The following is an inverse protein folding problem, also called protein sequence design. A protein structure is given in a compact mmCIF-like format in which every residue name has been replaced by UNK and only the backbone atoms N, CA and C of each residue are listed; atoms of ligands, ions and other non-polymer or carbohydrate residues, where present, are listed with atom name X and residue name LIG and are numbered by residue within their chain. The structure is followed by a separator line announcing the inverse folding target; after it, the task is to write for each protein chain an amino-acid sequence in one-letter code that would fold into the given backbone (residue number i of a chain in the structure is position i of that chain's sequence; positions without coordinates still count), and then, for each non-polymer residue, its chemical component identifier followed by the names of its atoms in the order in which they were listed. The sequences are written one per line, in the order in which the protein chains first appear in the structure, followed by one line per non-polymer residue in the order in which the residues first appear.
data_IF_650109714973
#
_entry.id   IF_650109714973
#
_cell.length_a   1.000
_cell.length_b   1.000
_cell.length_c   1.000
_cell.angle_alpha   90.00
_cell.angle_beta   90.00
_cell.angle_gamma   90.00
#
_symmetry.space_group_name_H-M   'P 1'
#
loop_
_entity.id
_entity.type
_entity.pdbx_description
1 polymer ?
#
# COMPACT_ATOMS: atom_id res chain seq x y z
N UNK A 1 -1.42 13.45 -26.52
CA UNK A 1 -0.65 11.69 -27.02
C UNK A 1 -1.69 11.30 -25.68
N UNK A 2 -2.07 10.08 -25.79
CA UNK A 2 -2.48 9.14 -25.19
C UNK A 2 -1.76 8.92 -24.40
N UNK A 3 -1.99 8.45 -22.95
CA UNK A 3 -1.20 7.75 -22.18
C UNK A 3 -1.30 6.06 -22.65
N UNK A 4 -0.38 5.53 -22.56
CA UNK A 4 -0.76 4.23 -22.85
C UNK A 4 -1.82 3.13 -21.61
N UNK A 5 -2.34 2.39 -22.16
CA UNK A 5 -3.16 1.87 -20.80
C UNK A 5 -2.20 0.79 -20.71
N UNK A 6 -2.26 0.56 -19.03
CA UNK A 6 -1.60 -0.59 -18.56
C UNK A 6 -2.45 -1.14 -18.08
N UNK A 7 -2.06 -2.59 -18.46
CA UNK A 7 -3.33 -3.96 -18.32
C UNK A 7 -3.11 -4.18 -16.85
N UNK A 8 -3.89 -4.29 -16.24
CA UNK A 8 -4.22 -4.90 -14.92
C UNK A 8 -3.65 -6.27 -14.37
N UNK A 9 -3.52 -7.51 -15.61
CA UNK A 9 -2.15 -8.74 -15.43
C UNK A 9 -0.85 -8.58 -14.97
N UNK A 10 -1.01 -6.94 -14.59
CA UNK A 10 0.63 -6.21 -14.23
C UNK A 10 0.48 -6.53 -12.42
N UNK A 11 -0.64 -6.83 -11.46
CA UNK A 11 -0.67 -6.88 -10.16
C UNK A 11 -2.06 -8.14 -10.14
N UNK A 12 -2.60 -8.29 -11.45
CA UNK A 12 -3.78 -9.71 -11.04
C UNK A 12 -3.38 -10.65 -11.30
N UNK A 13 -3.18 -12.02 -10.97
CA UNK A 13 -2.81 -13.24 -11.93
C UNK A 13 -3.93 -13.76 -12.53
N UNK A 14 -4.17 -14.92 -13.95
CA UNK A 14 -4.85 -14.47 -14.89
C UNK A 14 -5.92 -15.09 -14.24
N UNK A 15 -6.56 -15.25 -13.19
CA UNK A 15 -7.92 -16.14 -12.62
C UNK A 15 -8.34 -15.01 -12.03
N UNK A 16 -7.89 -14.15 -11.44
CA UNK A 16 -8.49 -12.80 -10.98
C UNK A 16 -8.90 -12.00 -12.07
N UNK A 17 -8.05 -11.69 -12.95
CA UNK A 17 -8.29 -10.81 -14.30
C UNK A 17 -9.42 -11.11 -14.84
N UNK A 18 -9.94 -12.73 -15.26
CA UNK A 18 -10.70 -13.29 -15.98
C UNK A 18 -11.81 -12.58 -14.51
N UNK A 19 -12.44 -12.65 -13.18
CA UNK A 19 -12.92 -12.03 -12.57
C UNK A 19 -13.29 -10.65 -12.62
N UNK A 20 -12.00 -9.74 -12.44
CA UNK A 20 -12.34 -8.19 -12.66
C UNK A 20 -12.70 -7.65 -13.92
N UNK A 21 -12.33 -8.56 -15.40
CA UNK A 21 -13.18 -8.45 -16.14
C UNK A 21 -14.96 -8.55 -15.82
N UNK A 22 -15.10 -9.44 -15.42
CA UNK A 22 -16.45 -9.19 -15.22
C UNK A 22 -17.10 -8.68 -14.33
N UNK A 23 -16.47 -8.24 -12.99
CA UNK A 23 -16.69 -7.03 -11.94
C UNK A 23 -17.12 -5.99 -12.61
N UNK A 24 -16.23 -5.35 -13.51
CA UNK A 24 -16.18 -4.06 -14.77
C UNK A 24 -17.24 -4.08 -15.03
N UNK A 25 -17.93 -5.22 -16.17
CA UNK A 25 -18.96 -5.05 -16.59
C UNK A 25 -20.08 -5.34 -15.97
N UNK A 26 -20.05 -5.45 -14.92
CA UNK A 26 -21.17 -5.27 -13.79
C UNK A 26 -21.42 -4.39 -13.11
N UNK A 27 -19.97 -3.74 -12.90
CA UNK A 27 -20.23 -2.78 -11.21
C UNK A 27 -19.70 -1.48 -12.00
N UNK A 28 -19.14 -1.08 -13.37
CA UNK A 28 -18.69 -0.20 -13.66
C UNK A 28 -19.11 0.67 -14.73
N UNK A 29 -19.26 1.28 -15.40
CA UNK A 29 -19.35 2.49 -16.61
C UNK A 29 -18.38 2.02 -17.52
N UNK A 30 -17.23 1.43 -17.36
CA UNK A 30 -16.29 1.65 -18.37
C UNK A 30 -16.36 0.41 -19.61
N UNK A 31 -16.16 1.11 -20.69
CA UNK A 31 -16.30 0.28 -22.09
C UNK A 31 -15.35 -0.37 -22.12
N UNK A 32 -16.44 -1.35 -22.55
CA UNK A 32 -15.43 -2.74 -23.26
C UNK A 32 -13.92 -2.75 -23.65
N UNK A 33 -13.33 -1.42 -24.67
CA UNK A 33 -12.36 -1.59 -24.83
C UNK A 33 -11.17 -1.16 -24.37
N UNK A 34 -11.88 -0.57 -22.56
CA UNK A 34 -11.00 0.27 -21.71
C UNK A 34 -11.03 -0.92 -20.31
N UNK A 35 -11.90 -1.79 -20.73
CA UNK A 35 -11.91 -3.18 -19.37
C UNK A 35 -10.29 -4.26 -19.58
N UNK A 36 -10.12 -4.58 -18.42
CA UNK A 36 -8.94 -4.91 -18.23
C UNK A 36 -7.66 -4.07 -17.96
N UNK A 37 -7.93 -2.50 -17.91
CA UNK A 37 -7.05 -1.94 -17.20
C UNK A 37 -6.71 -1.69 -16.00
N UNK A 38 -5.65 -1.83 -15.76
CA UNK A 38 -5.58 -1.18 -13.99
C UNK A 38 -6.41 -0.56 -13.16
N UNK A 39 -7.13 -1.04 -12.31
CA UNK A 39 -7.45 -0.60 -11.66
C UNK A 39 -6.99 0.97 -10.69
N UNK A 40 -7.81 1.94 -10.47
CA UNK A 40 -7.56 2.78 -9.35
C UNK A 40 -7.25 2.03 -7.93
N UNK A 41 -7.22 2.47 -6.73
CA UNK A 41 -7.31 2.14 -5.49
C UNK A 41 -8.50 2.18 -4.86
N UNK A 42 -9.30 2.78 -4.95
CA UNK A 42 -11.02 2.30 -4.90
C UNK A 42 -11.18 0.89 -5.64
N UNK A 43 -11.49 1.27 -7.05
CA UNK A 43 -11.86 -0.14 -8.12
C UNK A 43 -11.14 -0.97 -7.67
N UNK A 44 -10.07 -0.75 -7.11
CA UNK A 44 -8.98 -2.44 -6.36
C UNK A 44 -9.86 -2.93 -5.14
N UNK A 45 -10.44 -1.86 -4.39
CA UNK A 45 -11.00 -2.63 -2.99
C UNK A 45 -11.85 -2.57 -3.33
N UNK A 46 -13.15 -2.21 -4.27
CA UNK A 46 -13.91 -2.62 -4.55
C UNK A 46 -14.40 -3.98 -4.89
N UNK A 47 -13.60 -4.12 -5.84
CA UNK A 47 -13.19 -5.75 -6.43
C UNK A 47 -12.63 -6.21 -5.69
N UNK A 48 -11.99 -6.24 -4.74
CA UNK A 48 -11.41 -7.18 -3.75
C UNK A 48 -12.21 -7.58 -2.81
N UNK A 49 -13.45 -6.59 -2.65
CA UNK A 49 -14.98 -6.86 -1.12
C UNK A 49 -15.79 -7.50 -2.21
N UNK A 50 -15.99 -7.31 -3.73
CA UNK A 50 -16.88 -7.88 -4.29
C UNK A 50 -16.36 -10.06 -4.47
N UNK A 51 -15.24 -9.84 -4.55
CA UNK A 51 -14.31 -11.38 -4.25
C UNK A 51 -14.45 -11.95 -3.16
N UNK A 52 -14.27 -11.43 -2.11
CA UNK A 52 -14.78 -11.82 -0.55
C UNK A 52 -16.10 -12.36 -0.98
N UNK A 53 -17.18 -11.47 -1.64
CA UNK A 53 -18.70 -11.93 -0.97
C UNK A 53 -18.87 -13.36 -2.02
N UNK A 54 -18.05 -13.63 -2.93
CA UNK A 54 -18.09 -14.58 -4.15
C UNK A 54 -17.73 -15.82 -3.62
N UNK A 55 -16.39 -15.61 -2.82
CA UNK A 55 -15.74 -16.73 -1.74
C UNK A 55 -16.24 -16.86 -0.54
N UNK A 56 -17.13 -16.21 0.04
CA UNK A 56 -17.38 -16.81 1.78
C UNK A 56 -18.71 -17.52 1.47
N UNK A 57 -19.58 -17.97 -0.01
CA UNK A 57 -20.08 -19.25 -0.44
C UNK A 57 -21.60 -18.01 -0.15
N UNK A 58 -22.89 -19.19 0.11
CA UNK A 58 -24.03 -18.59 -0.26
C UNK A 58 -24.48 -18.49 0.90
N UNK A 59 -23.66 -18.88 2.39
CA UNK A 59 -24.32 -18.67 3.45
C UNK A 59 -23.98 -17.14 4.07
N UNK A 60 -22.89 -16.28 3.35
CA UNK A 60 -22.55 -15.15 4.30
C UNK A 60 -23.35 -13.59 3.89
N UNK A 61 -23.64 -13.92 3.02
CA UNK A 61 -25.11 -12.79 2.75
C UNK A 61 -26.34 -12.69 3.38
N UNK A 62 -27.11 -13.83 3.95
CA UNK A 62 -28.00 -13.93 4.71
C UNK A 62 -27.70 -13.41 5.97
N UNK A 63 -26.78 -12.96 6.82
CA UNK A 63 -26.15 -12.73 8.24
C UNK A 63 -26.20 -10.84 7.98
N UNK A 64 -25.41 -10.63 6.92
CA UNK A 64 -24.98 -9.20 6.96
C UNK A 64 -26.59 -8.24 6.72
N UNK A 65 -27.35 -8.82 5.91
CA UNK A 65 -29.25 -8.07 6.09
C UNK A 65 -29.48 -8.09 7.44
N UNK A 66 -29.92 -9.00 8.13
CA UNK A 66 -30.33 -9.51 9.54
C UNK A 66 -29.69 -8.22 10.97
N UNK A 67 -27.90 -8.12 10.62
CA UNK A 67 -27.33 -6.77 11.49
C UNK A 67 -27.55 -5.47 11.50
N UNK A 68 -28.30 -5.22 9.95
CA UNK A 68 -29.25 -4.14 9.81
C UNK A 68 -30.56 -3.86 10.31
N UNK A 69 -30.80 -4.80 10.51
CA UNK A 69 -32.41 -5.18 11.50
C UNK A 69 -32.15 -5.33 12.67
N UNK A 70 -31.17 -5.42 13.39
CA UNK A 70 -31.00 -5.86 15.00
C UNK A 70 -30.28 -4.07 15.14
N UNK A 71 -29.62 -3.00 14.18
CA UNK A 71 -29.33 -2.28 15.30
C UNK A 71 -30.42 -1.77 15.29
N UNK A 72 -30.92 -1.72 17.48
CA UNK A 72 -31.33 -1.41 18.05
C UNK A 72 -32.04 0.46 18.03
N UNK A 73 -33.27 0.71 17.49
CA UNK A 73 -33.40 1.55 17.28
C UNK A 73 -32.93 2.86 18.99
N UNK A 74 -31.84 3.44 18.46
CA UNK A 74 -31.04 4.58 19.57
C UNK A 74 -32.05 4.92 19.94
N UNK A 75 -32.25 4.74 21.44
CA UNK A 75 -33.02 5.28 22.16
C UNK A 75 -32.62 6.63 22.12
N UNK A 76 -33.70 7.83 21.66
CA UNK A 76 -33.54 9.31 21.59
C UNK A 76 -33.28 10.10 22.62
N UNK A 77 -31.87 10.27 22.70
CA UNK A 77 -31.21 10.76 24.13
C UNK A 77 -31.27 12.87 23.77
N UNK A 78 -31.65 13.26 24.29
CA UNK A 78 -32.35 14.70 23.80
C UNK A 78 -30.88 15.31 24.16
N UNK A 79 -30.25 15.40 24.40
CA UNK A 79 -28.88 16.32 24.99
C UNK A 79 -28.42 16.29 22.81
N UNK A 80 -28.63 17.79 22.30
CA UNK A 80 -27.80 17.86 21.20
C UNK A 80 -26.47 17.75 20.81
N UNK A 81 -26.08 16.70 20.97
CA UNK A 81 -24.73 16.07 20.52
C UNK A 81 -24.65 16.31 18.64
N UNK A 82 -23.87 17.07 18.61
CA UNK A 82 -23.63 17.85 17.11
C UNK A 82 -23.83 16.45 15.82
N UNK A 83 -25.09 16.18 15.24
CA UNK A 83 -24.94 14.66 14.81
C UNK A 83 -23.31 14.79 13.95
N UNK A 84 -22.09 14.17 14.09
CA UNK A 84 -21.28 13.74 13.12
C UNK A 84 -22.00 13.16 11.96
N UNK A 85 -21.82 13.55 10.41
CA UNK A 85 -21.70 13.05 9.56
C UNK A 85 -21.31 11.67 9.40
N UNK A 86 -21.49 10.43 8.97
CA UNK A 86 -21.46 8.95 9.07
C UNK A 86 -21.06 8.61 7.18
N UNK A 87 -20.29 8.15 7.01
CA UNK A 87 -19.62 7.48 5.81
C UNK A 87 -20.37 6.27 5.30
N UNK A 88 -21.06 6.26 4.14
CA UNK A 88 -22.11 5.11 3.93
C UNK A 88 -22.07 3.78 3.52
N UNK A 89 -20.62 3.81 3.32
CA UNK A 89 -19.52 2.50 3.09
C UNK A 89 -19.15 1.56 4.59
N UNK A 90 -18.56 2.50 5.18
CA UNK A 90 -17.47 2.31 6.54
C UNK A 90 -18.41 2.03 7.54
N UNK A 91 -19.79 3.06 7.65
CA UNK A 91 -20.01 3.47 8.72
C UNK A 91 -18.92 4.39 10.16
N UNK A 92 -18.26 4.54 9.17
CA UNK A 92 -17.59 5.57 10.51
C UNK A 92 -18.09 6.54 10.50
N UNK A 93 -17.56 7.34 11.67
CA UNK A 93 -18.37 8.98 12.31
C UNK A 93 -16.74 9.61 11.93
N UNK A 94 -17.59 10.85 10.67
CA UNK A 94 -16.58 11.71 10.12
C UNK A 94 -16.66 12.96 10.66
N UNK A 95 -15.59 14.03 10.61
CA UNK A 95 -15.49 15.23 11.32
C UNK A 95 -17.11 15.84 10.27
N UNK A 96 -17.46 16.96 11.00
CA UNK A 96 -18.57 17.84 10.65
C UNK A 96 -17.73 18.48 9.17
N UNK A 97 -16.72 19.16 9.20
CA UNK A 97 -16.02 19.62 7.95
C UNK A 97 -15.90 19.08 6.36
N UNK A 98 -15.99 17.33 7.29
CA UNK A 98 -15.91 16.05 5.57
C UNK A 98 -17.35 16.30 5.62
N UNK A 99 -18.91 16.73 6.13
CA UNK A 99 -20.34 16.43 5.77
C UNK A 99 -20.56 17.39 4.66
N UNK A 100 -19.20 18.09 4.08
CA UNK A 100 -19.99 19.10 2.92
C UNK A 100 -19.11 18.48 1.56
N UNK A 101 -18.79 17.09 1.68
CA UNK A 101 -18.29 16.14 1.04
C UNK A 101 -19.16 15.23 0.79
N UNK A 102 -19.72 15.06 -0.03
CA UNK A 102 -20.17 13.46 0.06
C UNK A 102 -19.37 12.23 -0.42
N UNK A 103 -18.35 11.99 0.64
CA UNK A 103 -17.44 10.98 0.21
C UNK A 103 -17.80 9.35 0.80
N UNK A 104 -17.81 8.43 0.19
CA UNK A 104 -18.88 7.28 0.51
C UNK A 104 -17.83 6.11 1.53
N UNK A 105 -16.74 7.10 1.58
CA UNK A 105 -15.55 6.33 2.43
C UNK A 105 -15.20 7.03 3.71
N UNK A 106 -14.72 7.03 5.19
CA UNK A 106 -14.05 8.40 5.49
C UNK A 106 -12.59 8.27 4.91
N UNK A 107 -11.91 9.40 5.88
CA UNK A 107 -10.65 9.81 5.62
C UNK A 107 -9.81 8.52 5.70
N UNK A 108 -9.62 7.97 6.89
CA UNK A 108 -8.97 6.95 7.61
C UNK A 108 -8.95 5.89 6.73
N UNK A 109 -10.52 5.26 6.27
CA UNK A 109 -10.20 3.93 5.32
C UNK A 109 -9.68 4.33 3.80
N UNK A 110 -9.76 5.91 3.35
CA UNK A 110 -9.63 6.11 2.10
C UNK A 110 -8.16 6.06 2.17
N UNK A 111 -7.39 6.31 3.15
CA UNK A 111 -6.07 6.39 3.26
C UNK A 111 -5.28 4.56 3.37
N UNK A 112 -6.09 4.08 3.88
CA UNK A 112 -5.61 2.48 4.19
C UNK A 112 -6.32 1.77 2.83
N UNK A 113 -6.85 2.00 1.90
CA UNK A 113 -7.25 1.45 0.91
C UNK A 113 -6.26 1.69 0.40
N UNK A 114 -5.29 3.61 0.25
CA UNK A 114 -4.14 3.60 -0.80
C UNK A 114 -2.82 2.70 -0.42
N UNK A 115 -2.75 2.93 1.17
CA UNK A 115 -1.77 2.05 1.49
C UNK A 115 -1.59 0.75 0.58
N UNK A 116 -2.67 -0.35 1.02
CA UNK A 116 -2.78 -1.46 0.46
C UNK A 116 -2.90 -1.69 -1.18
N UNK A 117 -2.83 -0.83 -1.37
CA UNK A 117 -2.98 -0.83 -3.12
C UNK A 117 -1.33 -0.98 -3.41
N UNK A 118 -0.66 0.00 -2.31
CA UNK A 118 0.29 0.54 -2.67
C UNK A 118 1.31 -0.34 -2.53
N UNK A 119 1.33 -0.98 -1.61
CA UNK A 119 1.47 -2.51 -1.29
C UNK A 119 1.36 -3.37 -2.16
N UNK A 120 0.47 -3.64 -2.52
CA UNK A 120 0.18 -4.26 -3.78
C UNK A 120 1.11 -4.38 -5.43
N UNK A 121 0.89 -3.06 -5.83
CA UNK A 121 2.10 -2.44 -6.79
C UNK A 121 3.72 -2.27 -6.85
N UNK A 122 3.89 -2.43 -5.28
CA UNK A 122 5.40 -2.57 -4.51
C UNK A 122 5.22 -4.15 -4.92
N UNK A 123 4.78 -4.76 -4.67
CA UNK A 123 5.11 -6.19 -4.53
C UNK A 123 5.52 -6.88 -5.98
N UNK A 124 4.38 -6.34 -6.70
CA UNK A 124 4.62 -6.56 -8.02
C UNK A 124 6.22 -5.87 -8.83
N UNK A 125 6.02 -4.23 -8.61
CA UNK A 125 7.26 -4.05 -8.87
C UNK A 125 8.92 -5.21 -8.64
N UNK A 126 8.86 -5.26 -7.56
CA UNK A 126 9.75 -6.64 -6.66
C UNK A 126 10.18 -7.44 -7.26
N UNK A 127 8.74 -7.88 -7.80
CA UNK A 127 8.58 -9.46 -8.49
C UNK A 127 9.26 -9.07 -9.90
N UNK A 128 8.92 -7.95 -10.40
CA UNK A 128 9.59 -7.33 -11.57
C UNK A 128 11.05 -6.87 -12.03
N UNK A 129 11.59 -7.30 -10.47
CA UNK A 129 13.11 -6.56 -10.57
C UNK A 129 13.44 -5.26 -10.04
N UNK A 130 12.33 -4.88 -9.08
CA UNK A 130 12.52 -3.95 -7.64
C UNK A 130 13.52 -2.50 -8.26
N UNK A 131 13.86 -2.36 -9.41
CA UNK A 131 14.37 -1.18 -9.67
C UNK A 131 13.83 -0.19 -10.31
N UNK A 132 13.63 1.17 -10.81
CA UNK A 132 13.88 2.14 -11.81
C UNK A 132 14.76 1.69 -12.63
N UNK A 133 14.02 1.95 -14.23
CA UNK A 133 14.84 1.32 -15.28
C UNK A 133 16.01 2.76 -15.04
N UNK A 134 17.01 1.83 -15.10
CA UNK A 134 18.26 2.64 -14.80
C UNK A 134 18.49 3.11 -16.62
N UNK A 135 19.27 4.16 -16.99
CA UNK A 135 19.15 4.30 -18.07
C UNK A 135 20.98 3.99 -18.65
N UNK A 136 21.21 2.95 -18.10
CA UNK A 136 22.51 2.11 -18.05
C UNK A 136 22.44 0.65 -18.26
N UNK A 137 21.19 -0.04 -18.12
CA UNK A 137 20.63 -1.15 -18.50
C UNK A 137 19.17 -1.27 -18.96
N UNK A 138 19.45 -2.03 -20.22
CA UNK A 138 17.96 -2.57 -20.56
C UNK A 138 17.10 -3.11 -19.68
N UNK A 139 16.32 -2.39 -19.22
CA UNK A 139 14.78 -2.62 -18.47
C UNK A 139 14.20 -3.75 -19.74
N UNK A 140 13.37 -4.89 -18.90
CA UNK A 140 12.49 -5.35 -19.37
C UNK A 140 11.20 -4.33 -19.96
N UNK A 141 10.18 -4.90 -20.81
CA UNK A 141 9.06 -4.31 -21.11
C UNK A 141 7.77 -4.35 -20.23
N UNK A 142 8.02 -5.32 -19.63
CA UNK A 142 7.47 -6.14 -18.38
C UNK A 142 7.52 -4.89 -17.04
N UNK A 143 9.15 -4.99 -16.87
CA UNK A 143 9.61 -3.77 -15.38
C UNK A 143 8.87 -2.64 -16.02
N UNK A 144 9.25 -1.53 -16.95
CA UNK A 144 8.29 -0.45 -17.63
C UNK A 144 7.65 -0.43 -17.24
N UNK A 145 6.35 -1.52 -17.49
CA UNK A 145 5.30 -1.52 -17.45
C UNK A 145 4.53 -1.14 -16.03
N UNK A 146 5.11 -2.50 -14.99
CA UNK A 146 4.58 -2.36 -13.57
C UNK A 146 5.00 -1.40 -13.22
N UNK A 147 6.62 -0.78 -13.71
CA UNK A 147 6.92 0.53 -12.89
C UNK A 147 5.81 2.02 -13.08
N UNK A 148 5.63 1.89 -14.43
CA UNK A 148 4.79 3.07 -15.42
C UNK A 148 3.30 2.96 -13.72
N UNK A 149 3.01 1.72 -13.70
CA UNK A 149 2.03 1.56 -12.90
C UNK A 149 2.33 1.76 -11.57
N UNK A 150 3.33 1.56 -10.85
CA UNK A 150 3.49 1.91 -9.82
C UNK A 150 3.33 3.11 -9.47
N UNK A 151 3.86 4.18 -10.29
CA UNK A 151 4.37 5.48 -10.44
C UNK A 151 2.76 6.23 -10.60
N UNK A 152 1.94 5.35 -11.44
CA UNK A 152 0.40 5.93 -11.60
C UNK A 152 -0.15 6.17 -10.19
N UNK A 153 -0.17 4.78 -9.43
CA UNK A 153 -0.92 4.99 -8.19
C UNK A 153 -0.27 5.33 -7.09
N UNK A 154 1.27 6.28 -7.01
CA UNK A 154 1.89 6.72 -6.28
C UNK A 154 1.23 7.92 -6.52
N UNK A 155 1.55 8.06 -7.07
CA UNK A 155 0.68 9.89 -8.03
C UNK A 155 -0.44 10.07 -7.73
N UNK A 156 -1.56 9.08 -7.76
CA UNK A 156 -3.01 9.06 -7.25
C UNK A 156 -2.88 9.07 -5.78
N UNK A 157 -2.18 8.24 -5.09
CA UNK A 157 -2.13 8.18 -3.55
C UNK A 157 -1.71 9.56 -2.82
N UNK A 158 -0.46 9.99 -3.53
CA UNK A 158 0.20 11.99 -3.29
C UNK A 158 -1.00 12.53 -3.42
N UNK A 159 -2.37 13.01 -5.06
CA UNK A 159 -3.01 13.55 -5.23
C UNK A 159 -4.46 13.61 -3.73
N UNK A 160 -4.53 12.19 -3.37
CA UNK A 160 -5.51 11.98 -2.43
C UNK A 160 -5.16 12.40 -0.97
N UNK A 161 -4.29 12.37 -0.83
CA UNK A 161 -3.15 13.08 0.47
C UNK A 161 -3.49 14.37 0.37
N UNK A 162 -2.94 14.86 -0.69
CA UNK A 162 -2.74 16.78 -0.53
C UNK A 162 -4.38 16.97 -0.38
N UNK A 163 -5.13 16.69 -0.83
CA UNK A 163 -7.00 16.54 -0.32
C UNK A 163 -6.81 16.79 1.04
N UNK A 164 -6.82 15.75 1.74
CA UNK A 164 -6.81 15.59 3.11
C UNK A 164 -6.09 16.39 4.06
N UNK A 165 -4.48 16.62 3.53
CA UNK A 165 -3.85 17.82 4.21
C UNK A 165 -5.18 19.11 4.04
N UNK A 166 -5.32 19.43 3.28
CA UNK A 166 -6.23 20.75 2.95
C UNK A 166 -7.71 20.41 4.21
N UNK A 167 -8.13 19.15 4.12
CA UNK A 167 -9.35 19.54 4.84
C UNK A 167 -8.98 18.89 6.01
N UNK A 168 -7.38 18.26 7.09
CA UNK A 168 -6.95 18.87 7.79
C UNK A 168 -6.56 19.65 8.55
N UNK A 169 -6.12 20.72 7.85
CA UNK A 169 -5.86 22.52 8.07
C UNK A 169 -7.63 22.98 8.38
N UNK A 170 -8.71 22.57 7.66
CA UNK A 170 -9.85 23.02 7.66
C UNK A 170 -10.50 22.37 9.10
N UNK A 171 -10.11 21.34 9.34
CA UNK A 171 -10.45 20.67 11.09
C UNK A 171 -10.11 21.25 11.70
N UNK A 172 -8.75 21.52 11.72
CA UNK A 172 -7.88 22.57 13.18
C UNK A 172 -8.61 23.82 13.21
N UNK A 173 -9.04 24.48 11.96
CA UNK A 173 -9.25 25.74 11.84
C UNK A 173 -11.00 25.80 12.76
N UNK A 174 -11.59 24.65 12.46
CA UNK A 174 -13.12 24.18 12.72
C UNK A 174 -13.43 24.22 14.43
N UNK A 175 -12.13 23.33 14.72
CA UNK A 175 -11.69 22.78 16.04
C UNK A 175 -11.16 23.94 17.17
N UNK A 176 -10.85 24.97 16.48
CA UNK A 176 -10.63 26.09 16.99
C UNK A 176 -11.43 27.31 17.18
N UNK A 177 -12.37 27.16 16.77
CA UNK A 177 -13.77 27.94 16.98
C UNK A 177 -14.93 27.01 17.54
N UNK A 178 -14.64 25.70 18.20
CA UNK A 178 -15.44 25.02 18.76
C UNK A 178 -14.87 23.86 19.93
N UNK A 179 -14.20 24.72 20.52
CA UNK A 179 -13.71 24.11 21.76
C UNK A 179 -14.45 23.09 22.61
N UNK A 180 -16.14 22.86 22.44
CA UNK A 180 -16.78 22.57 23.26
C UNK A 180 -17.16 21.32 22.86
N UNK A 181 -16.70 21.45 21.22
CA UNK A 181 -16.88 19.83 20.71
C UNK A 181 -16.13 18.91 20.89
N UNK A 182 -16.58 18.00 21.36
CA UNK A 182 -15.45 16.53 22.22
C UNK A 182 -15.95 15.60 20.57
N UNK A 183 -15.14 14.47 20.32
CA UNK A 183 -14.88 13.71 18.97
C UNK A 183 -13.54 12.81 19.68
N UNK A 184 -14.20 11.58 20.22
CA UNK A 184 -13.35 10.85 20.81
C UNK A 184 -13.55 9.81 19.93
N UNK A 185 -14.59 9.15 19.12
CA UNK A 185 -14.94 8.16 18.06
C UNK A 185 -14.26 8.68 16.34
N UNK A 186 -13.98 9.75 16.60
CA UNK A 186 -14.30 10.27 14.72
C UNK A 186 -13.04 9.99 13.67
N UNK A 187 -13.50 9.40 12.94
CA UNK A 187 -12.21 9.34 11.53
C UNK A 187 -11.74 10.79 10.79
N UNK A 188 -11.48 11.62 11.38
CA UNK A 188 -10.53 13.05 10.89
C UNK A 188 -9.40 12.79 9.89
N UNK A 189 -9.45 13.90 9.35
CA UNK A 189 -8.49 13.82 8.21
C UNK A 189 -6.74 13.84 8.70
N UNK A 190 -6.84 14.63 9.51
CA UNK A 190 -5.46 14.51 10.54
C UNK A 190 -5.29 13.24 10.73
N UNK A 191 -6.11 12.15 11.42
CA UNK A 191 -5.65 10.81 12.09
C UNK A 191 -5.30 10.38 10.68
N UNK A 192 -5.94 10.42 9.54
CA UNK A 192 -5.45 9.82 8.25
C UNK A 192 -4.06 10.36 7.42
N UNK A 193 -4.11 11.34 7.68
CA UNK A 193 -2.44 12.00 6.78
C UNK A 193 -1.58 11.18 8.28
N UNK A 194 -2.16 11.21 9.48
CA UNK A 194 -1.09 10.64 9.96
C UNK A 194 -0.75 9.87 10.09
N UNK A 195 -1.27 8.62 9.92
CA UNK A 195 -1.58 7.49 9.54
C UNK A 195 -0.45 6.88 8.20
N UNK A 196 -0.76 7.53 7.36
CA UNK A 196 -0.50 7.70 6.04
C UNK A 196 1.34 7.38 6.45
N UNK A 197 1.98 8.79 7.30
CA UNK A 197 3.17 8.79 7.59
C UNK A 197 3.87 7.64 8.16
N UNK A 198 3.39 7.63 9.78
CA UNK A 198 3.35 6.66 9.88
C UNK A 198 3.75 5.28 9.62
N UNK A 199 3.09 4.79 8.37
CA UNK A 199 3.08 3.67 7.73
C UNK A 199 3.96 3.15 6.54
N UNK A 200 4.24 5.02 5.96
CA UNK A 200 4.84 5.17 4.54
C UNK A 200 6.85 5.35 4.84
N UNK A 201 6.85 6.15 5.95
CA UNK A 201 8.16 6.59 6.54
C UNK A 201 8.62 5.57 7.29
N UNK A 202 7.91 4.31 7.80
CA UNK A 202 8.00 3.48 9.09
C UNK A 202 8.08 4.05 9.86
N UNK A 203 7.25 3.93 11.16
CA UNK A 203 7.60 3.90 12.56
C UNK A 203 8.83 3.89 13.04
N UNK A 204 9.77 5.01 12.72
CA UNK A 204 11.25 4.84 13.12
C UNK A 204 11.41 4.92 14.55
N UNK A 205 10.22 4.31 15.56
CA UNK A 205 10.24 4.97 17.07
C UNK A 205 10.71 3.25 17.58
N UNK A 206 10.54 2.02 16.85
CA UNK A 206 10.50 1.12 17.35
C UNK A 206 12.12 0.16 16.35
N UNK A 207 12.24 0.91 15.82
CA UNK A 207 13.65 0.27 15.89
C UNK A 207 14.71 1.34 16.93
N UNK A 208 14.49 0.37 17.91
CA UNK A 208 16.02 0.32 19.01
C UNK A 208 16.82 0.27 18.58
N UNK A 209 17.27 1.19 17.51
CA UNK A 209 18.55 1.20 16.95
C UNK A 209 19.72 0.91 18.33
N UNK A 210 20.79 0.19 18.35
CA UNK A 210 21.74 -0.09 18.83
C UNK A 210 22.27 1.29 19.91
N UNK A 211 21.93 1.63 20.80
CA UNK A 211 22.67 3.25 20.83
C UNK A 211 23.87 3.25 20.83
N UNK A 212 24.32 3.18 19.45
CA UNK A 212 25.70 3.71 19.29
C UNK A 212 25.78 5.48 19.37
N UNK A 213 26.48 5.72 20.56
CA UNK A 213 26.85 7.18 20.35
C UNK A 213 26.84 7.92 18.92
N UNK A 214 25.90 8.66 19.09
CA UNK A 214 25.92 9.37 18.14
C UNK A 214 27.03 10.61 17.87
N UNK A 215 27.78 9.94 17.15
CA UNK A 215 28.95 11.18 16.87
C UNK A 215 28.27 12.11 16.08
N UNK A 216 27.41 13.05 16.23
CA UNK A 216 27.19 14.14 15.80
C UNK A 216 28.04 15.21 15.21
N UNK A 217 28.06 14.22 13.89
CA UNK A 217 29.30 15.49 12.23
C UNK A 217 28.55 16.77 12.67
N UNK A 218 29.34 17.71 13.59
CA UNK A 218 29.35 18.89 13.10
C UNK A 218 29.88 19.90 12.31
N UNK A 219 29.68 20.47 11.37
CA UNK A 219 29.91 21.17 10.74
C UNK A 219 30.86 22.43 11.42
N UNK A 220 31.59 23.06 10.84
CA UNK A 220 32.17 24.44 10.72
C UNK A 220 30.81 25.37 11.33
N UNK A 221 31.38 26.42 11.58
CA UNK A 221 30.19 27.87 11.61
C UNK A 221 30.55 28.21 10.07
N UNK A 222 31.53 28.15 9.38
CA UNK A 222 32.12 28.49 8.21
C UNK A 222 31.92 27.74 7.11
N UNK A 223 31.62 26.47 7.26
CA UNK A 223 31.27 25.50 6.38
C UNK A 223 29.91 25.99 5.30
N UNK A 224 30.43 26.52 4.12
CA UNK A 224 29.49 27.22 3.23
C UNK A 224 28.42 26.22 2.37
N UNK A 225 27.30 26.66 2.94
CA UNK A 225 26.44 25.50 2.12
C UNK A 225 25.36 26.27 1.05
N UNK A 226 26.56 27.26 0.22
CA UNK A 226 25.85 27.78 -1.13
C UNK A 226 25.46 26.58 -1.91
N UNK A 227 23.73 26.99 -2.49
CA UNK A 227 23.63 26.05 -3.21
C UNK A 227 24.14 25.58 -4.59
N UNK A 228 25.08 24.58 -4.72
CA UNK A 228 25.85 24.32 -6.17
C UNK A 228 26.35 22.75 -5.68
N UNK A 229 26.36 22.16 -4.37
CA UNK A 229 26.80 20.99 -4.80
C UNK A 229 25.92 19.61 -3.77
N UNK A 230 25.71 19.28 -5.33
CA UNK A 230 24.73 18.05 -4.06
C UNK A 230 25.19 16.90 -3.34
N UNK A 231 24.54 16.23 -2.41
CA UNK A 231 24.98 15.78 -1.54
C UNK A 231 26.15 14.44 -1.46
N UNK A 232 25.71 14.06 -2.56
CA UNK A 232 26.23 12.91 -2.97
C UNK A 232 27.62 12.91 -3.17
N UNK A 233 28.23 13.96 -3.34
CA UNK A 233 29.45 14.73 -3.65
C UNK A 233 30.80 14.61 -2.05
N UNK A 234 29.64 14.20 -1.07
CA UNK A 234 30.26 14.34 -0.22
C UNK A 234 30.72 12.76 0.50
N UNK A 235 29.82 12.17 0.19
CA UNK A 235 30.57 10.52 0.38
C UNK A 235 32.23 10.03 -0.26
N UNK A 236 32.08 9.25 0.47
CA UNK A 236 33.95 8.93 0.39
C UNK A 236 33.79 7.96 -1.06
N UNK A 237 32.81 7.30 -1.45
CA UNK A 237 32.60 6.45 -3.03
C UNK A 237 32.30 7.26 -4.07
N UNK A 238 32.40 9.08 -3.99
CA UNK A 238 32.50 9.79 -5.24
C UNK A 238 34.34 10.12 -5.79
N UNK A 239 33.75 9.89 -6.55
CA UNK A 239 34.82 10.08 -7.49
C UNK A 239 35.58 12.13 -7.62
N UNK A 240 34.38 12.53 -6.91
CA UNK A 240 34.99 14.23 -6.51
C UNK A 240 34.76 14.16 -5.15
N UNK A 241 35.24 13.34 -4.54
CA UNK A 241 35.28 12.83 -2.54
C UNK A 241 37.18 14.17 -2.73
N UNK A 242 37.12 14.78 -1.76
CA UNK A 242 38.51 15.25 -1.23
C UNK A 242 38.35 15.17 0.05
N UNK A 243 39.37 14.53 0.61
CA UNK A 243 39.32 14.04 1.68
C UNK A 243 40.42 15.20 2.27
N UNK A 244 40.07 15.16 3.42
CA UNK A 244 40.26 16.54 4.35
C UNK A 244 39.98 17.95 4.28
N UNK A 245 39.27 17.99 3.30
CA UNK A 245 38.86 19.33 3.01
C UNK A 245 37.44 20.24 3.67
N UNK A 246 36.68 19.18 3.97
CA UNK A 246 35.45 19.08 4.91
C UNK A 246 35.64 19.08 6.41
N UNK A 247 36.66 17.98 6.87
CA UNK A 247 37.37 17.89 8.26
C UNK A 247 37.39 18.61 9.11
N UNK A 248 36.76 19.08 10.24
CA UNK A 248 36.88 20.39 10.82
C UNK A 248 38.02 19.43 11.54
N UNK A 249 39.06 20.92 11.37
CA UNK A 249 39.99 19.98 12.42
C UNK A 249 39.81 21.06 13.55
N UNK A 250 39.34 19.62 14.58
CA UNK A 250 39.18 20.03 15.89
C UNK A 250 40.98 20.56 16.50
N UNK A 251 40.14 22.44 16.97
CA UNK A 251 41.26 22.84 17.48
C UNK A 251 42.08 21.83 18.37
N UNK A 252 43.19 21.72 18.47
CA UNK A 252 44.26 21.42 19.29
C UNK A 252 43.84 21.92 20.88
N UNK A 253 43.01 21.13 21.60
CA UNK A 253 42.91 21.79 22.71
C UNK A 253 45.01 21.49 23.67
N UNK A 254 45.11 22.40 23.75
CA UNK A 254 46.57 22.10 24.24
C UNK A 254 46.70 21.97 25.77
N UNK A 255 47.20 21.28 25.25
CA UNK A 255 47.59 19.78 26.22
C UNK A 255 47.94 20.19 27.66
N UNK A 256 47.33 20.74 28.72
CA UNK A 256 47.43 20.78 30.18
C UNK A 256 47.31 19.52 30.85
N UNK A 257 48.75 18.36 30.77
CA UNK A 257 49.04 17.54 31.25
C UNK A 257 49.48 17.51 32.64
N UNK A 258 48.41 17.39 33.10
CA UNK A 258 48.83 16.72 34.49
C UNK A 258 48.20 15.58 34.76
N UNK A 259 48.88 14.35 35.04
CA UNK A 259 48.86 13.17 35.82
C UNK A 259 47.76 12.67 35.68
N UNK A 260 47.23 11.54 35.13
CA UNK A 260 46.86 10.14 35.33
C UNK A 260 47.04 8.84 34.07
N UNK A 261 47.98 8.39 35.01
CA UNK A 261 47.87 7.41 33.94
C UNK A 261 47.07 6.05 34.68
N UNK A 262 45.87 5.32 33.53
CA UNK A 262 45.78 3.86 33.46
C UNK A 262 45.69 3.36 32.27
N UNK A 263 46.10 2.89 31.74
CA UNK A 263 46.20 1.86 30.79
C UNK A 263 45.05 1.05 30.45
N UNK A 264 44.39 0.64 29.37
CA UNK A 264 44.08 -0.38 28.88
C UNK A 264 44.17 -0.36 27.06
N UNK A 265 44.45 -1.33 26.77
CA UNK A 265 45.02 -1.73 25.27
C UNK A 265 44.22 -2.75 25.43
N UNK A 266 43.30 -1.76 24.12
CA UNK A 266 41.81 -2.25 23.52
C UNK A 266 42.85 -2.67 22.01
N UNK A 267 42.91 -4.49 22.33
CA UNK A 267 44.03 -4.93 21.01
C UNK A 267 42.46 -5.48 19.70
N UNK A 268 42.88 -4.72 18.91
CA UNK A 268 41.98 -4.79 17.68
C UNK A 268 42.37 -6.34 16.92
N UNK A 269 41.54 -6.83 17.27
CA UNK A 269 41.94 -8.53 16.00
C UNK A 269 40.80 -8.04 15.13
N UNK A 270 41.74 -7.88 14.01
CA UNK A 270 41.33 -8.29 12.70
C UNK A 270 40.98 -9.49 12.33
N UNK A 271 39.90 -9.96 12.25
CA UNK A 271 39.90 -10.98 11.58
C UNK A 271 39.82 -11.22 9.88
N UNK A 272 40.85 -11.92 9.91
CA UNK A 272 40.81 -12.47 8.74
C UNK A 272 39.71 -13.49 8.11
N UNK A 273 39.01 -13.54 6.90
CA UNK A 273 38.26 -14.64 5.89
C UNK A 273 39.68 -15.33 5.83
N UNK A 274 39.87 -16.41 6.52
CA UNK A 274 40.18 -18.21 6.26
C UNK A 274 39.36 -18.75 5.72
N UNK A 275 39.66 -19.04 4.20
CA UNK A 275 38.66 -20.08 4.02
C UNK A 275 38.83 -21.76 4.03
N UNK A 276 37.73 -22.12 4.80
CA UNK A 276 37.28 -23.66 5.36
C UNK A 276 36.96 -24.50 4.41
N UNK A 277 38.07 -25.36 3.97
CA UNK A 277 37.44 -26.76 3.69
C UNK A 277 37.20 -27.86 4.59
N UNK A 278 35.76 -28.03 4.72
CA UNK A 278 35.31 -29.10 5.44
C UNK A 278 35.62 -30.60 4.55
N UNK A 279 36.11 -31.24 5.29
CA UNK A 279 36.63 -32.67 4.66
C UNK A 279 35.20 -33.42 5.52
N UNK A 280 35.07 -34.63 4.22
CA UNK A 280 34.40 -35.99 5.02
C UNK A 280 34.98 -36.76 6.12
N UNK A 281 34.03 -36.94 6.64
CA UNK A 281 34.32 -38.74 7.38
C UNK A 281 33.74 -39.01 8.69
N UNK A 282 33.01 -40.00 8.98
CA UNK A 282 33.50 -40.95 9.67
C UNK A 282 32.43 -40.63 11.37
N UNK A 283 30.49 -40.84 11.04
CA UNK A 283 30.71 -42.18 11.67
C UNK A 283 30.64 -42.72 13.01
N UNK A 284 29.56 -42.87 13.75
CA UNK A 284 29.16 -43.73 14.47
C UNK A 284 27.75 -43.38 15.57
N UNK A 285 27.15 -43.83 15.83
CA UNK A 285 26.75 -45.29 15.70
C UNK A 285 24.74 -45.23 16.70
N UNK A 286 23.98 -46.24 16.03
CA UNK A 286 22.63 -45.89 16.01
C UNK A 286 21.81 -46.74 17.47
N UNK A 287 20.53 -46.38 18.06
CA UNK A 287 19.94 -47.18 18.31
C UNK A 287 18.59 -46.38 17.59
N UNK A 288 17.74 -46.92 16.65
CA UNK A 288 16.84 -48.26 16.77
C UNK A 288 15.95 -47.98 17.19
N UNK A 289 14.67 -47.81 16.58
CA UNK A 289 13.31 -48.59 17.14
C UNK A 289 12.36 -47.96 15.69
N UNK A 290 11.88 -48.44 14.94
CA UNK A 290 11.04 -49.68 14.84
C UNK A 290 9.65 -48.98 14.28
N UNK A 291 9.65 -48.78 13.11
CA UNK A 291 9.19 -49.67 11.89
C UNK A 291 7.31 -49.64 12.15
N UNK A 292 6.63 -49.48 10.84
CA UNK A 292 5.42 -49.77 10.11
C UNK A 292 4.15 -48.16 10.38
N UNK A 293 3.92 -48.10 9.46
CA UNK A 293 3.06 -49.04 8.84
C UNK A 293 2.71 -47.64 7.56
N UNK A 294 2.77 -48.72 6.25
CA UNK A 294 3.07 -47.93 4.76
C UNK A 294 1.45 -47.87 4.25
N UNK A 295 1.32 -46.72 3.78
CA UNK A 295 -0.24 -46.28 3.26
C UNK A 295 0.64 -46.25 1.63
N UNK A 296 0.72 -47.41 0.68
CA UNK A 296 0.65 -46.90 -0.60
C UNK A 296 -0.40 -45.78 -1.15
N UNK A 297 0.00 -45.27 -2.30
CA UNK A 297 -0.95 -45.37 -3.55
C UNK A 297 -2.39 -44.73 -3.27
N UNK A 298 -2.66 -43.78 -4.48
CA UNK A 298 -2.33 -43.68 -5.81
C UNK A 298 -2.01 -42.56 -6.42
N UNK A 299 -0.98 -42.53 -6.74
CA UNK A 299 -0.18 -41.13 -8.64
C UNK A 299 -1.39 -42.07 -9.20
N UNK A 300 -2.43 -40.98 -9.97
CA UNK A 300 -2.61 -41.32 -11.46
C UNK A 300 -4.29 -40.67 -11.37
N UNK A 301 -3.97 -39.57 -10.95
CA UNK A 301 -5.36 -38.37 -11.81
C UNK A 301 -4.39 -37.69 -13.22
N UNK A 302 -4.51 -38.67 -14.18
CA UNK A 302 -4.20 -38.30 -16.00
C UNK A 302 -5.77 -37.71 -16.16
N UNK A 303 -6.42 -37.06 -15.12
CA UNK A 303 -7.34 -36.18 -15.32
C UNK A 303 -6.99 -35.36 -16.99
N UNK A 304 -6.96 -35.62 -17.69
CA UNK A 304 -7.64 -35.43 -19.50
C UNK A 304 -8.92 -34.41 -18.92
N UNK A 305 -8.61 -33.26 -18.80
CA UNK A 305 -9.41 -32.19 -18.92
C UNK A 305 -9.53 -31.51 -19.92
N UNK A 306 -10.64 -32.48 -20.87
CA UNK A 306 -11.10 -32.33 -22.07
C UNK A 306 -11.37 -31.27 -22.22
N UNK A 307 -10.82 -29.52 -21.47
CA UNK A 307 -12.06 -28.33 -22.13
C UNK A 307 -11.34 -27.93 -23.14
N UNK A 308 -10.38 -28.56 -24.44
CA UNK A 308 -9.79 -28.18 -25.86
C UNK A 308 -11.21 -28.85 -25.83
N UNK A 309 -11.63 -27.75 -26.57
CA UNK A 309 -13.07 -27.68 -27.62
C UNK A 309 -14.43 -27.39 -27.09
N UNK A 310 -14.49 -26.38 -26.08
CA UNK A 310 -15.62 -25.19 -26.63
C UNK A 310 -15.07 -24.33 -28.27
N UNK A 311 -14.92 -24.68 -28.93
CA UNK A 311 -14.93 -23.99 -30.08
C UNK A 311 -16.61 -23.25 -30.13
N UNK A 312 -16.80 -22.37 -29.37
CA UNK A 312 -17.24 -21.32 -29.33
C UNK A 312 -17.78 -20.93 -31.02
N UNK A 313 -18.08 -21.60 -32.08
CA UNK A 313 -18.69 -20.61 -33.62
C UNK A 313 -19.18 -19.25 -32.75
N UNK A 314 -18.94 -18.72 -34.31
CA UNK A 314 -18.86 -17.31 -34.46
C UNK A 314 -20.27 -17.20 -34.59
N UNK A 315 -20.95 -16.69 -33.46
CA UNK A 315 -22.15 -16.22 -33.81
C UNK A 315 -21.88 -14.61 -33.62
N UNK A 316 -22.07 -13.99 -34.66
CA UNK A 316 -22.01 -12.28 -34.87
C UNK A 316 -23.02 -11.95 -34.22
N UNK A 317 -22.41 -11.52 -33.00
CA UNK A 317 -23.61 -11.05 -31.88
C UNK A 317 -23.32 -9.68 -31.79
N UNK A 318 -23.74 -9.16 -33.38
CA UNK A 318 -24.43 -7.77 -33.38
C UNK A 318 -25.08 -7.49 -32.13
N UNK A 319 -24.34 -6.54 -31.36
CA UNK A 319 -24.90 -5.83 -30.03
C UNK A 319 -25.10 -4.12 -30.13
N UNK A 320 -26.10 -4.71 -31.42
CA UNK A 320 -27.33 -3.43 -31.84
C UNK A 320 -28.08 -3.76 -31.24
N UNK A 321 -28.40 -3.84 -29.71
CA UNK A 321 -29.90 -3.46 -28.65
C UNK A 321 -30.37 -1.95 -29.37
N UNK A 322 -31.06 -2.03 -30.47
CA UNK A 322 -32.00 -0.74 -30.68
C UNK A 322 -33.26 -0.98 -29.26
N UNK A 323 -32.96 0.18 -28.37
CA UNK A 323 -33.89 -0.04 -27.57
C UNK A 323 -34.99 0.93 -28.00
N UNK A 324 -36.33 0.06 -28.85
CA UNK A 324 -37.08 0.66 -29.11
C UNK A 324 -37.80 1.54 -27.99
N UNK A 325 -38.01 2.36 -28.23
CA UNK A 325 -38.25 3.53 -26.79
C UNK A 325 -40.30 3.02 -27.06
N UNK A 326 -40.51 1.86 -26.47
CA UNK A 326 -41.79 1.62 -26.19
C UNK A 326 -42.30 3.45 -25.51
N UNK A 327 -43.72 4.54 -25.64
CA UNK A 327 -43.89 5.04 -25.65
C UNK A 327 -44.54 4.79 -24.18
N UNK A 328 -44.06 4.78 -22.81
CA UNK A 328 -44.74 5.03 -21.79
C UNK A 328 -46.12 5.84 -21.38
N UNK A 329 -47.09 5.29 -21.43
CA UNK A 329 -48.31 5.97 -21.45
C UNK A 329 -47.83 6.47 -20.05
N UNK A 330 -48.55 7.49 -19.50
CA UNK A 330 -48.05 8.21 -18.16
C UNK A 330 -50.05 7.67 -17.56
N UNK A 331 -49.95 7.12 -16.50
CA UNK A 331 -51.49 6.74 -15.57
C UNK A 331 -51.51 8.14 -14.89
N UNK A 332 -52.29 9.28 -15.53
CA UNK A 332 -52.79 10.20 -15.13
C UNK A 332 -53.83 9.81 -13.71
N UNK A 333 -53.75 9.77 -12.48
CA UNK A 333 -55.26 9.86 -11.08
C UNK A 333 -55.51 10.75 -11.65
N UNK A 334 -56.71 11.14 -11.91
CA UNK A 334 -57.66 12.38 -11.36
C UNK A 334 -58.01 12.82 -10.27
N UNK A 335 -58.09 13.45 -9.25
CA UNK A 335 -58.15 13.72 -8.07
C UNK A 335 -59.87 13.89 -8.01
N UNK A 336 -61.21 13.15 -7.45
CA UNK A 336 -62.52 13.54 -7.24
C UNK A 336 -62.54 14.11 -6.25
#
# INVERSE_FOLDING_TARGET
MAYPKIPAGVIMPPRELKQYKKWQCLHTNTKPAEQGSIPNAHEYEDFQQWLKRQDSGYFSDIFEDISGHVAQSRPESPARTFDSPVAPICQHAMHPVAAGQLQARCPVCIVEIHIRYMQVLARALANAGGHAPSCTLTSSDHQETVYNAWCKGKVSTLKELSKLETMAEEEVAWSARHPEAKYEDIQTAVKAVDLYWNETIGSHEDRTQPKKKATAVAFAKDTDFDPGRPNSYFHRRSPRYEPGKYTVETPEEEETTEDSKETSQVKVHCYGTEESDLDTGDVEEVPSLEDDDSLDEPLDDDGDSDWEDIESEDEDSDCGSYYEIEETSFIVFGDD
#
